data_IF_346369386534
#
_entry.id   IF_346369386534
#
_cell.length_a   1.000
_cell.length_b   1.000
_cell.length_c   1.000
_cell.angle_alpha   90.00
_cell.angle_beta   90.00
_cell.angle_gamma   90.00
#
_symmetry.space_group_name_H-M   'P 1'
#
loop_
_entity.id
_entity.type
_entity.pdbx_description
1 polymer ?
#
# COMPACT_ATOMS: atom_id res chain seq x y z
N UNK A 1 22.47 4.06 14.58
CA UNK A 1 21.94 5.23 14.66
C UNK A 1 20.19 4.60 14.08
N UNK A 2 19.10 4.35 14.63
CA UNK A 2 17.86 3.84 14.12
C UNK A 2 17.75 4.50 12.57
N UNK A 3 17.52 4.47 10.93
CA UNK A 3 17.09 5.16 9.87
C UNK A 3 16.00 5.45 10.25
N UNK A 4 15.28 6.46 9.97
CA UNK A 4 14.09 6.76 10.14
C UNK A 4 13.32 7.69 9.00
N UNK A 5 12.65 6.56 7.77
CA UNK A 5 11.67 7.59 7.21
C UNK A 5 10.80 7.40 7.25
N UNK A 6 10.30 9.03 6.00
CA UNK A 6 9.15 9.27 6.19
C UNK A 6 8.19 8.96 4.67
N UNK A 7 7.50 8.25 4.99
CA UNK A 7 6.80 8.67 3.16
C UNK A 7 5.52 9.78 3.22
N UNK A 8 5.28 10.09 2.14
CA UNK A 8 4.68 11.03 2.05
C UNK A 8 3.91 11.05 0.40
N UNK A 9 2.50 10.90 0.65
CA UNK A 9 1.60 10.76 -0.65
C UNK A 9 1.10 12.35 -1.10
N UNK A 10 1.00 13.00 -2.43
CA UNK A 10 0.79 14.44 -2.95
C UNK A 10 -0.94 14.13 -3.25
N UNK A 11 -1.39 15.43 -3.77
CA UNK A 11 -2.71 15.82 -4.52
C UNK A 11 -2.18 15.56 -5.98
N UNK A 12 -1.18 15.37 -6.63
CA UNK A 12 -1.12 15.17 -7.97
C UNK A 12 -0.43 13.76 -8.22
N UNK A 13 -0.53 12.91 -7.11
CA UNK A 13 -0.02 11.02 -6.60
C UNK A 13 1.34 11.02 -6.93
N UNK A 14 1.91 11.78 -6.22
CA UNK A 14 3.47 11.83 -6.04
C UNK A 14 3.73 10.82 -4.64
N UNK A 15 4.35 9.94 -5.11
CA UNK A 15 4.72 9.15 -3.54
C UNK A 15 6.04 9.28 -3.36
N UNK A 16 6.85 9.83 -2.52
CA UNK A 16 8.22 10.15 -1.76
C UNK A 16 8.66 9.66 -0.55
N UNK A 17 9.47 9.28 -0.61
CA UNK A 17 10.50 8.77 0.89
C UNK A 17 11.18 9.81 1.53
N UNK A 18 11.72 10.28 2.61
CA UNK A 18 12.47 11.26 2.95
C UNK A 18 12.76 10.73 4.21
N UNK A 19 14.31 11.06 4.63
CA UNK A 19 15.46 11.00 5.84
C UNK A 19 14.85 11.94 6.15
N UNK A 20 14.28 11.57 7.83
CA UNK A 20 13.97 12.71 8.55
C UNK A 20 15.18 13.53 9.44
N UNK A 21 16.63 12.86 8.76
CA UNK A 21 17.84 13.33 9.53
C UNK A 21 18.20 14.81 8.41
N UNK A 22 17.77 13.95 7.21
CA UNK A 22 18.59 15.14 5.53
C UNK A 22 17.03 15.31 4.74
N UNK A 23 16.20 16.45 5.21
CA UNK A 23 15.29 16.81 4.32
C UNK A 23 15.41 17.62 2.76
N UNK A 24 16.60 17.81 2.48
CA UNK A 24 17.33 18.03 1.32
C UNK A 24 16.68 18.07 0.37
N UNK A 25 16.60 16.26 -0.04
CA UNK A 25 15.83 15.74 -1.20
C UNK A 25 15.11 14.44 -0.55
N UNK A 26 14.51 14.09 -1.27
CA UNK A 26 13.71 12.55 -1.00
C UNK A 26 14.71 11.69 -1.40
N UNK A 27 14.68 10.28 -0.73
CA UNK A 27 15.39 9.57 -1.30
C UNK A 27 14.84 8.54 -1.84
N UNK A 28 13.41 9.18 -2.39
CA UNK A 28 12.87 8.20 -3.45
C UNK A 28 11.46 8.91 -4.27
N UNK A 29 11.29 9.34 -5.00
CA UNK A 29 10.37 10.20 -5.65
C UNK A 29 9.34 9.23 -7.39
N UNK A 30 8.45 9.52 -7.07
CA UNK A 30 7.56 8.95 -7.82
C UNK A 30 6.61 9.48 -8.23
N UNK A 31 5.85 9.47 -9.73
CA UNK A 31 4.57 9.78 -9.63
C UNK A 31 3.77 8.55 -10.18
N UNK A 32 3.31 7.99 -8.87
CA UNK A 32 2.96 6.37 -8.92
C UNK A 32 1.36 6.28 -9.30
N UNK A 33 0.71 7.28 -8.94
CA UNK A 33 -1.02 8.03 -9.11
C UNK A 33 -1.28 9.10 -10.16
N UNK A 34 -2.30 8.77 -11.18
CA UNK A 34 -2.66 9.85 -11.85
C UNK A 34 -3.30 10.77 -10.92
N UNK A 35 -3.23 10.58 -10.07
CA UNK A 35 -4.50 11.27 -9.11
C UNK A 35 -3.77 11.53 -7.49
N UNK A 36 -4.20 12.46 -6.78
CA UNK A 36 -4.29 12.24 -5.30
C UNK A 36 -4.07 10.59 -4.44
N UNK A 37 -3.31 11.12 -3.82
CA UNK A 37 -2.67 9.49 -3.01
C UNK A 37 -3.67 10.07 -1.43
N UNK A 38 -4.38 9.49 -1.28
CA UNK A 38 -5.40 9.36 -0.21
C UNK A 38 -5.19 8.64 0.96
N UNK A 39 -4.62 7.73 0.96
CA UNK A 39 -4.12 6.68 1.94
C UNK A 39 -2.83 6.03 1.56
N UNK A 40 -1.82 5.74 2.86
CA UNK A 40 -0.57 4.92 3.09
C UNK A 40 -0.57 4.33 3.98
N UNK A 41 0.16 3.42 4.06
CA UNK A 41 0.73 2.19 5.08
C UNK A 41 2.29 1.65 4.19
N UNK A 42 2.79 1.01 5.28
CA UNK A 42 4.07 0.77 5.42
C UNK A 42 4.38 -0.16 6.22
N UNK A 43 4.99 -1.54 5.59
CA UNK A 43 5.91 -2.59 6.32
C UNK A 43 7.38 -2.86 6.17
N UNK A 44 7.58 -3.06 7.22
CA UNK A 44 8.91 -3.20 7.67
C UNK A 44 9.22 -4.23 7.32
N UNK A 45 10.93 -4.90 6.48
CA UNK A 45 11.22 -5.64 6.98
C UNK A 45 12.38 -5.92 7.72
N UNK A 46 12.26 -5.73 9.06
CA UNK A 46 12.68 -5.26 10.50
C UNK A 46 13.20 -6.66 10.84
N UNK A 47 13.56 -7.67 10.57
CA UNK A 47 13.58 -8.98 11.24
C UNK A 47 13.90 -9.93 10.12
N UNK A 48 15.36 -11.35 10.76
CA UNK A 48 15.28 -12.27 10.16
C UNK A 48 14.05 -12.76 9.78
N UNK A 49 13.66 -13.62 8.25
CA UNK A 49 12.85 -13.85 7.46
C UNK A 49 11.89 -13.18 7.30
N UNK A 50 11.74 -11.82 7.68
CA UNK A 50 10.43 -10.69 7.17
C UNK A 50 11.34 -10.20 5.80
N UNK A 51 9.91 -9.93 4.53
CA UNK A 51 10.25 -9.53 3.29
C UNK A 51 11.05 -8.37 3.15
N UNK A 52 11.08 -7.55 2.13
CA UNK A 52 11.51 -6.67 1.91
C UNK A 52 10.84 -5.33 2.37
N UNK A 53 11.22 -4.15 2.91
CA UNK A 53 10.60 -3.23 3.59
C UNK A 53 9.52 -2.86 1.98
N UNK A 54 8.18 -2.66 2.56
CA UNK A 54 7.00 -2.26 1.16
C UNK A 54 6.30 -1.10 2.00
N UNK A 55 5.58 -0.40 0.72
CA UNK A 55 5.04 0.95 1.25
C UNK A 55 3.70 0.81 0.08
N UNK A 56 2.54 0.22 0.94
CA UNK A 56 1.34 0.30 -0.11
C UNK A 56 0.74 2.38 -0.09
N UNK A 57 -0.28 2.46 -1.52
CA UNK A 57 -0.65 3.60 -1.60
C UNK A 57 -2.13 3.13 -1.97
N UNK A 58 -3.29 3.96 -1.50
CA UNK A 58 -4.34 3.76 -2.32
C UNK A 58 -4.73 5.13 -2.74
N UNK A 59 -5.40 5.55 -4.26
CA UNK A 59 -5.60 6.55 -4.36
C UNK A 59 -6.73 6.83 -5.50
N UNK A 60 -7.20 8.31 -5.55
CA UNK A 60 -8.27 8.22 -6.21
C UNK A 60 -8.77 8.26 -7.25
N UNK A 61 -7.39 7.71 -8.30
CA UNK A 61 -7.23 7.35 -9.62
C UNK A 61 -8.17 5.57 -9.58
N UNK A 62 -8.38 5.33 -8.09
CA UNK A 62 -8.87 3.65 -8.07
C UNK A 62 -7.97 2.72 -7.69
N UNK A 63 -6.67 2.98 -7.93
CA UNK A 63 -5.72 1.61 -7.97
C UNK A 63 -4.94 1.96 -6.60
N UNK A 64 -4.70 0.97 -6.64
CA UNK A 64 -3.43 0.32 -5.13
C UNK A 64 -2.67 -0.55 -5.29
N UNK A 65 -1.55 0.51 -4.88
CA UNK A 65 0.06 -0.07 -5.48
C UNK A 65 0.89 -0.17 -4.10
N UNK A 66 1.46 -1.62 -4.79
CA UNK A 66 2.82 -1.50 -3.74
C UNK A 66 4.17 -1.13 -3.92
N UNK A 67 5.01 -0.60 -3.59
CA UNK A 67 6.08 -0.16 -3.88
C UNK A 67 7.54 -0.68 -3.19
N UNK A 68 8.49 -0.77 -3.82
CA UNK A 68 9.75 -1.29 -3.05
C UNK A 68 10.37 -0.17 -3.22
N UNK A 69 11.05 0.70 -1.94
CA UNK A 69 11.79 1.69 -2.59
C UNK A 69 12.93 1.69 -3.33
N UNK A 70 13.50 0.64 -3.62
CA UNK A 70 14.91 -0.32 -3.93
C UNK A 70 14.71 -0.36 -5.54
N UNK A 71 13.93 -0.74 -6.21
CA UNK A 71 12.74 -0.66 -7.07
C UNK A 71 12.54 0.71 -7.50
N UNK A 72 12.99 0.82 -8.75
CA UNK A 72 13.00 2.64 -9.01
C UNK A 72 11.45 2.73 -10.30
N UNK A 73 11.37 3.39 -10.12
CA UNK A 73 9.84 3.67 -11.10
C UNK A 73 8.62 3.15 -11.25
N UNK A 74 8.61 2.11 -10.60
CA UNK A 74 7.29 0.78 -10.81
C UNK A 74 6.95 0.65 -9.53
N UNK A 75 5.70 0.07 -9.59
CA UNK A 75 5.10 -0.38 -7.97
C UNK A 75 5.87 -2.23 -8.39
N UNK A 76 5.88 -2.59 -6.94
CA UNK A 76 6.39 -4.32 -7.15
C UNK A 76 4.55 -5.03 -7.07
N UNK A 77 3.44 -4.54 -7.36
CA UNK A 77 2.01 -4.93 -7.40
C UNK A 77 1.48 -3.75 -7.77
N UNK A 78 0.74 -3.91 -8.99
CA UNK A 78 -0.71 -2.75 -8.90
C UNK A 78 -2.42 -3.49 -9.06
N UNK A 79 -3.06 -3.53 -8.55
CA UNK A 79 -4.21 -3.54 -8.27
C UNK A 79 -5.33 -2.36 -8.93
N UNK A 80 -6.21 -2.63 -9.81
CA UNK A 80 -7.06 -1.69 -10.51
C UNK A 80 -7.48 -2.51 -10.90
N UNK A 81 -8.94 -1.15 -11.41
CA UNK A 81 -10.67 -1.53 -11.71
C UNK A 81 -10.24 -2.13 -12.95
N UNK A 82 -11.19 -3.55 -13.38
CA UNK A 82 -11.14 -3.78 -14.63
C UNK A 82 -11.51 -2.59 -15.50
N UNK A 83 -11.01 -3.15 -17.25
CA UNK A 83 -11.33 -2.10 -17.69
C UNK A 83 -12.88 -2.07 -18.20
N UNK A 84 -13.16 -0.49 -18.06
CA UNK A 84 -14.76 -0.46 -18.25
C UNK A 84 -15.37 -0.47 -17.05
N UNK A 85 -14.80 -0.84 -15.98
CA UNK A 85 -15.28 -0.59 -14.46
C UNK A 85 -15.27 1.19 -14.03
N UNK A 86 -16.48 1.27 -13.53
CA UNK A 86 -16.21 2.68 -12.68
C UNK A 86 -14.91 2.92 -11.70
N UNK A 87 -13.90 3.52 -12.17
CA UNK A 87 -13.15 3.93 -10.66
C UNK A 87 -13.85 4.42 -9.07
N UNK A 88 -13.13 3.74 -8.48
CA UNK A 88 -13.93 3.81 -7.00
C UNK A 88 -12.77 4.20 -6.45
N UNK A 89 -12.83 5.80 -5.57
CA UNK A 89 -11.65 6.27 -4.85
C UNK A 89 -11.42 5.42 -3.50
N UNK A 90 -9.86 4.99 -3.47
CA UNK A 90 -9.39 4.18 -2.61
C UNK A 90 -9.30 5.21 -1.27
N UNK A 91 -9.54 5.01 -0.17
CA UNK A 91 -9.82 5.76 1.51
C UNK A 91 -9.32 5.22 2.09
N UNK A 92 -8.52 4.50 1.95
CA UNK A 92 -7.87 3.30 2.94
C UNK A 92 -6.94 2.24 2.74
N UNK A 93 -6.20 1.96 3.19
CA UNK A 93 -5.38 0.98 2.77
C UNK A 93 -4.75 0.79 3.91
N UNK A 94 -4.28 -1.05 4.35
CA UNK A 94 -3.39 -1.28 5.50
C UNK A 94 -2.78 -2.60 5.35
N UNK A 95 -1.66 -2.75 5.53
CA UNK A 95 -0.63 -3.99 5.71
C UNK A 95 -1.21 -4.78 7.29
N UNK A 96 -1.55 -6.05 6.66
CA UNK A 96 -2.43 -6.77 7.91
C UNK A 96 -2.05 -7.90 7.59
N UNK A 97 -1.73 -8.49 8.86
CA UNK A 97 -0.82 -10.26 9.42
C UNK A 97 -2.25 -11.08 9.50
N UNK A 98 -2.39 -11.79 8.85
CA UNK A 98 -3.36 -13.19 9.02
C UNK A 98 -2.61 -14.04 9.97
N UNK A 99 -3.53 -14.58 10.38
CA UNK A 99 -3.24 -15.43 11.31
C UNK A 99 -4.41 -16.85 10.59
N UNK A 100 -4.45 -18.03 10.26
CA UNK A 100 -4.92 -18.57 9.32
C UNK A 100 -5.86 -19.76 10.56
N UNK A 101 -6.06 -19.39 11.95
CA UNK A 101 -6.90 -19.77 12.91
C UNK A 101 -7.85 -18.78 13.29
N UNK A 102 -8.07 -17.38 12.60
CA UNK A 102 -9.25 -16.52 13.11
C UNK A 102 -10.07 -16.41 12.16
N UNK A 103 -11.15 -16.96 12.23
CA UNK A 103 -12.48 -16.93 11.23
C UNK A 103 -13.32 -15.96 11.84
N UNK A 104 -13.21 -15.27 12.86
CA UNK A 104 -14.38 -14.16 12.85
C UNK A 104 -14.30 -12.99 12.35
N UNK A 105 -13.20 -13.13 11.85
CA UNK A 105 -12.42 -11.77 10.97
C UNK A 105 -13.52 -11.96 9.65
N UNK A 106 -13.34 -13.07 9.39
CA UNK A 106 -14.00 -13.05 7.67
C UNK A 106 -15.37 -12.62 7.57
N UNK A 107 -16.43 -12.82 8.24
CA UNK A 107 -17.64 -12.54 8.38
C UNK A 107 -17.94 -10.69 7.87
N UNK A 108 -17.55 -9.63 8.15
CA UNK A 108 -17.45 -8.69 8.61
C UNK A 108 -16.98 -7.63 7.66
N UNK A 109 -15.82 -7.89 7.09
CA UNK A 109 -15.06 -7.30 5.98
C UNK A 109 -15.39 -8.21 4.50
N UNK A 110 -16.64 -7.53 4.22
CA UNK A 110 -17.35 -7.60 3.19
C UNK A 110 -17.19 -6.83 1.67
N UNK A 111 -15.62 -5.99 1.62
CA UNK A 111 -15.21 -5.27 0.49
C UNK A 111 -13.79 -5.80 0.38
N UNK A 112 -12.84 -6.54 1.39
CA UNK A 112 -11.50 -6.93 0.77
C UNK A 112 -11.24 -7.50 -0.15
N UNK A 113 -10.95 -6.89 -1.02
CA UNK A 113 -10.09 -7.88 -2.01
C UNK A 113 -8.92 -8.25 -1.68
N UNK A 114 -8.78 -9.42 -1.46
CA UNK A 114 -7.13 -10.53 -0.72
C UNK A 114 -5.96 -10.49 -2.17
N UNK A 115 -5.11 -9.66 -1.81
CA UNK A 115 -4.01 -10.13 -2.61
C UNK A 115 -2.66 -10.36 -1.14
N UNK A 116 -2.76 -12.21 -1.48
CA UNK A 116 -1.14 -12.74 -0.33
C UNK A 116 0.15 -11.97 -1.20
N UNK A 117 1.22 -11.49 -0.56
CA UNK A 117 2.02 -11.06 -0.74
C UNK A 117 3.67 -11.73 -0.84
N UNK A 118 3.15 -12.79 0.28
CA UNK A 118 4.31 -13.28 0.81
C UNK A 118 3.50 -14.73 1.58
N UNK A 119 3.89 -15.91 1.06
CA UNK A 119 3.90 -16.97 1.50
C UNK A 119 4.60 -17.89 2.67
N UNK A 120 4.98 -16.77 3.57
CA UNK A 120 5.07 -17.19 4.95
C UNK A 120 4.52 -18.20 6.03
N UNK A 121 5.01 -19.41 6.56
CA UNK A 121 4.12 -20.51 7.51
C UNK A 121 3.72 -20.22 7.96
N UNK A 122 3.50 -19.19 8.80
CA UNK A 122 3.31 -18.32 10.05
C UNK A 122 2.23 -17.29 9.93
N UNK A 123 2.39 -16.92 8.81
CA UNK A 123 1.52 -14.92 9.21
C UNK A 123 1.26 -15.52 7.55
N UNK A 124 0.71 -14.77 6.87
CA UNK A 124 0.42 -14.74 5.69
C UNK A 124 0.02 -12.83 5.60
N UNK A 125 1.26 -12.12 5.31
CA UNK A 125 0.91 -10.55 4.95
C UNK A 125 0.01 -10.31 3.27
N UNK A 126 -0.94 -9.45 3.80
CA UNK A 126 -1.57 -9.12 2.82
C UNK A 126 -2.68 -7.61 3.61
N UNK A 127 -3.27 -7.18 2.11
CA UNK A 127 -3.64 -5.95 1.85
C UNK A 127 -5.03 -5.46 2.33
N UNK A 128 -5.80 -4.91 3.60
CA UNK A 128 -6.59 -4.22 3.39
C UNK A 128 -7.00 -2.84 2.91
N UNK A 129 -8.38 -3.24 1.59
CA UNK A 129 -8.11 -1.57 1.06
C UNK A 129 -10.25 -1.26 1.16
N UNK A 130 -10.24 0.40 1.20
CA UNK A 130 -11.53 0.67 1.32
C UNK A 130 -12.33 1.29 0.55
N UNK A 131 -12.82 1.18 -0.54
CA UNK A 131 -13.43 2.23 -1.79
C UNK A 131 -14.54 2.86 -1.65
N UNK A 132 -14.67 3.91 -1.85
CA UNK A 132 -16.09 4.71 -2.16
C UNK A 132 -17.49 3.59 -2.29
N UNK A 133 -18.68 3.79 -1.88
CA UNK A 133 -19.05 3.11 -2.72
C UNK A 133 -20.16 3.58 -3.42
N UNK A 134 -20.47 3.13 -4.77
CA UNK A 134 -21.49 3.82 -5.41
C UNK A 134 -22.27 4.94 -5.12
N UNK A 135 -22.30 5.91 -5.90
CA UNK A 135 -23.84 6.79 -5.65
C UNK A 135 -24.87 6.02 -6.05
N UNK A 136 -25.85 5.42 -4.99
CA UNK A 136 -27.12 4.81 -5.86
C UNK A 136 -28.72 6.18 -6.54
#
# INVERSE_FOLDING_TARGET
MHQRHLATGDFEGNLQLWDIESLDSPLFNVRGHTQIINAIDAVGGLGVGAGAPEIVTGSKDGAVKVWDCRQKDLPVATMEPEAGQDKRDCWAVAFVFWRESDPLLLSHIKSIERESISNHPRFDLGILMRFRSPVR
#
